data_IF_019857207282
#
_entry.id   IF_019857207282
#
_cell.length_a   1.000
_cell.length_b   1.000
_cell.length_c   1.000
_cell.angle_alpha   90.00
_cell.angle_beta   90.00
_cell.angle_gamma   90.00
#
_symmetry.space_group_name_H-M   'P 1'
#
loop_
_entity.id
_entity.type
_entity.pdbx_description
1 polymer ?
#
# COMPACT_ATOMS: atom_id res chain seq x y z
N UNK A 1 -73.38 25.98 28.32
CA UNK A 1 -71.47 26.43 27.86
C UNK A 1 -71.17 25.23 28.17
N UNK A 2 -70.77 24.52 27.10
CA UNK A 2 -69.97 23.51 27.44
C UNK A 2 -68.57 23.44 27.05
N UNK A 3 -68.06 25.13 27.12
CA UNK A 3 -66.16 25.05 27.16
C UNK A 3 -65.50 24.23 28.34
N UNK A 4 -66.17 24.02 29.04
CA UNK A 4 -64.90 23.66 30.80
C UNK A 4 -64.13 22.16 30.05
N UNK A 5 -65.01 21.26 29.35
CA UNK A 5 -64.76 19.35 28.76
C UNK A 5 -63.93 19.74 27.98
N UNK A 6 -63.82 20.14 26.84
CA UNK A 6 -62.87 20.14 25.79
C UNK A 6 -61.37 20.94 26.04
N UNK A 7 -61.29 22.62 27.17
CA UNK A 7 -60.53 22.46 27.47
C UNK A 7 -59.60 21.02 28.65
N UNK A 8 -60.06 20.43 29.11
CA UNK A 8 -59.53 19.64 30.41
C UNK A 8 -58.38 18.16 28.98
N UNK A 9 -59.22 18.15 28.09
CA UNK A 9 -58.75 16.99 27.40
C UNK A 9 -57.88 17.48 26.65
N UNK A 10 -57.54 18.54 26.28
CA UNK A 10 -56.34 18.99 25.66
C UNK A 10 -55.09 19.46 26.37
N UNK A 11 -55.25 19.54 28.01
CA UNK A 11 -54.50 19.87 28.89
C UNK A 11 -53.97 18.81 29.34
N UNK A 12 -54.60 17.72 29.20
CA UNK A 12 -54.09 16.29 29.78
C UNK A 12 -53.61 15.99 28.68
N UNK A 13 -53.79 16.43 27.35
CA UNK A 13 -53.19 15.79 26.27
C UNK A 13 -51.39 16.14 26.16
N UNK A 14 -51.71 17.81 26.53
CA UNK A 14 -50.23 18.78 26.93
C UNK A 14 -49.54 17.92 27.92
N UNK A 15 -50.34 17.60 28.74
CA UNK A 15 -49.35 17.35 30.11
C UNK A 15 -48.85 16.09 29.91
N UNK A 16 -49.39 14.87 28.90
CA UNK A 16 -48.80 13.73 28.67
C UNK A 16 -47.72 13.60 27.51
N UNK A 17 -47.70 14.61 26.30
CA UNK A 17 -46.82 14.85 25.68
C UNK A 17 -45.11 15.12 26.38
N UNK A 18 -45.84 16.42 27.16
CA UNK A 18 -44.86 16.83 28.07
C UNK A 18 -43.71 16.07 29.04
N UNK A 19 -44.63 14.94 29.92
CA UNK A 19 -43.97 13.97 30.29
C UNK A 19 -42.93 13.17 29.66
N UNK A 20 -43.61 12.32 28.31
CA UNK A 20 -42.75 11.51 27.48
C UNK A 20 -41.70 12.41 27.00
N UNK A 21 -41.58 13.38 26.35
CA UNK A 21 -40.30 14.53 26.26
C UNK A 21 -39.00 14.35 27.17
N UNK A 22 -39.67 14.68 28.39
CA UNK A 22 -38.36 14.77 29.32
C UNK A 22 -38.31 13.71 29.83
N UNK A 23 -38.87 12.58 29.79
CA UNK A 23 -38.28 10.92 30.08
C UNK A 23 -37.24 10.70 28.87
N UNK A 24 -37.54 11.34 28.03
CA UNK A 24 -36.57 11.26 26.72
C UNK A 24 -35.58 11.78 26.70
N UNK A 25 -35.76 12.73 26.83
CA UNK A 25 -34.39 13.90 27.17
C UNK A 25 -33.83 13.28 28.45
N UNK A 26 -34.27 13.03 29.47
CA UNK A 26 -33.21 11.93 30.38
C UNK A 26 -32.28 10.48 30.35
N UNK A 27 -33.04 9.84 29.21
CA UNK A 27 -32.19 8.36 28.29
C UNK A 27 -31.09 9.51 27.82
N UNK A 28 -31.93 10.39 26.90
CA UNK A 28 -30.62 10.54 26.00
C UNK A 28 -29.55 11.44 26.93
N UNK A 29 -30.06 12.24 27.91
CA UNK A 29 -28.36 12.46 28.59
C UNK A 29 -28.09 11.74 29.16
N UNK A 30 -28.65 10.84 30.19
CA UNK A 30 -27.78 9.39 30.67
C UNK A 30 -26.91 8.68 29.44
N UNK A 31 -27.70 8.36 28.22
CA UNK A 31 -26.90 7.84 27.29
C UNK A 31 -25.27 8.86 27.03
N UNK A 32 -25.66 9.99 26.89
CA UNK A 32 -24.92 11.08 26.15
C UNK A 32 -23.61 11.12 27.16
N UNK A 33 -23.90 11.53 28.62
CA UNK A 33 -22.98 11.51 29.75
C UNK A 33 -22.22 10.23 30.42
N UNK A 34 -22.94 9.18 29.62
CA UNK A 34 -22.13 7.53 30.27
C UNK A 34 -21.63 7.40 28.97
N UNK A 35 -21.30 8.24 27.87
CA UNK A 35 -20.50 8.31 27.11
C UNK A 35 -19.49 9.43 27.29
N UNK A 36 -19.70 10.14 27.85
CA UNK A 36 -18.46 11.54 28.60
C UNK A 36 -19.14 12.24 28.37
N UNK A 37 -20.21 12.74 27.75
CA UNK A 37 -20.45 14.12 27.08
C UNK A 37 -21.38 15.03 28.13
N UNK A 38 -20.59 16.18 27.67
CA UNK A 38 -21.23 17.47 28.64
C UNK A 38 -22.43 18.33 28.05
N UNK A 39 -23.55 17.42 28.54
CA UNK A 39 -25.16 17.92 28.80
C UNK A 39 -25.32 19.00 29.42
N UNK A 40 -24.27 19.42 30.18
CA UNK A 40 -24.89 21.07 30.61
C UNK A 40 -25.87 21.95 30.29
N UNK A 41 -25.61 22.65 28.67
CA UNK A 41 -26.40 23.15 28.03
C UNK A 41 -28.04 22.75 27.98
N UNK A 42 -28.19 21.17 27.45
CA UNK A 42 -29.23 20.36 27.43
C UNK A 42 -29.83 19.99 28.80
N UNK A 43 -29.04 20.25 30.48
CA UNK A 43 -28.92 19.81 31.40
C UNK A 43 -29.86 20.89 31.57
N UNK A 44 -29.53 22.16 31.77
CA UNK A 44 -30.57 23.11 32.02
C UNK A 44 -31.82 23.46 31.19
N UNK A 45 -31.53 23.01 29.86
CA UNK A 45 -33.28 23.14 29.18
C UNK A 45 -34.04 22.04 30.07
N UNK A 46 -33.34 20.72 30.16
CA UNK A 46 -34.24 20.16 31.01
C UNK A 46 -35.15 20.38 32.23
N UNK A 47 -33.97 21.23 33.15
CA UNK A 47 -34.23 21.62 34.63
C UNK A 47 -35.36 22.51 34.06
N UNK A 48 -35.59 23.24 33.50
CA UNK A 48 -36.35 24.44 33.01
C UNK A 48 -37.52 23.68 32.97
N UNK A 49 -37.43 22.63 31.80
CA UNK A 49 -38.54 21.74 31.52
C UNK A 49 -39.60 20.92 32.61
N UNK A 50 -38.68 20.59 33.41
CA UNK A 50 -39.22 20.21 34.71
C UNK A 50 -39.62 21.17 35.63
N UNK A 51 -39.47 22.62 35.78
CA UNK A 51 -40.12 23.45 36.32
C UNK A 51 -40.86 23.98 35.52
N UNK A 52 -41.00 23.93 34.50
CA UNK A 52 -42.81 24.33 33.60
C UNK A 52 -43.62 23.51 33.99
N UNK A 53 -42.88 22.20 34.12
CA UNK A 53 -44.22 21.22 34.67
C UNK A 53 -44.56 20.38 35.93
N UNK A 54 -43.96 21.41 36.85
CA UNK A 54 -44.07 21.46 38.64
C UNK A 54 -45.43 22.74 37.92
N UNK A 55 -44.95 23.62 38.10
CA UNK A 55 -46.55 25.20 37.85
C UNK A 55 -47.34 24.83 36.24
N UNK A 56 -47.69 23.58 36.37
CA UNK A 56 -48.51 23.04 35.42
C UNK A 56 -48.92 23.99 33.67
N UNK A 57 -47.46 24.50 33.06
CA UNK A 57 -47.40 25.07 32.40
C UNK A 57 -47.19 23.98 31.15
N UNK A 58 -47.74 23.00 30.58
CA UNK A 58 -47.56 21.97 30.00
C UNK A 58 -47.12 22.36 28.41
N UNK A 59 -47.47 23.11 27.82
CA UNK A 59 -46.84 23.44 26.63
C UNK A 59 -45.76 23.89 26.64
N UNK A 60 -44.71 24.77 27.52
CA UNK A 60 -43.72 25.30 28.06
C UNK A 60 -43.02 24.46 28.24
N UNK A 61 -43.33 23.86 29.25
CA UNK A 61 -42.32 22.12 29.51
C UNK A 61 -42.15 21.71 28.48
N UNK A 62 -42.83 21.16 27.41
CA UNK A 62 -42.86 20.55 26.44
C UNK A 62 -42.07 21.78 25.23
N UNK A 63 -42.28 22.33 25.05
CA UNK A 63 -41.38 23.04 24.41
C UNK A 63 -39.72 23.46 24.43
N UNK A 64 -39.61 23.61 26.01
CA UNK A 64 -37.89 23.26 26.16
C UNK A 64 -37.44 21.90 26.70
N UNK A 65 -38.26 20.79 26.86
CA UNK A 65 -37.86 19.50 26.69
C UNK A 65 -37.68 19.35 24.90
N UNK A 66 -38.41 19.65 24.28
CA UNK A 66 -37.91 19.92 22.35
C UNK A 66 -37.06 20.40 22.12
N UNK A 67 -36.33 21.75 23.01
CA UNK A 67 -35.31 22.62 23.00
C UNK A 67 -33.86 21.36 22.92
N UNK A 68 -34.49 21.03 23.85
CA UNK A 68 -33.57 19.93 24.48
C UNK A 68 -32.93 18.65 23.66
N UNK A 69 -33.87 18.14 23.01
CA UNK A 69 -33.39 17.26 22.56
C UNK A 69 -33.04 17.18 20.73
N UNK A 70 -33.49 18.78 20.39
CA UNK A 70 -32.44 19.48 19.21
C UNK A 70 -31.22 19.42 19.27
N UNK A 71 -30.90 19.94 20.61
CA UNK A 71 -29.65 19.98 21.07
C UNK A 71 -28.79 18.88 21.19
N UNK A 72 -29.28 17.82 22.04
CA UNK A 72 -28.83 16.69 21.90
C UNK A 72 -28.51 15.99 20.70
N UNK A 73 -28.92 16.06 19.75
CA UNK A 73 -29.07 15.22 18.59
C UNK A 73 -27.65 15.81 18.03
N UNK A 74 -27.76 17.55 18.17
CA UNK A 74 -26.70 18.24 17.69
C UNK A 74 -25.19 17.59 18.05
N UNK A 75 -25.23 17.32 19.29
CA UNK A 75 -24.15 17.02 19.88
C UNK A 75 -23.77 15.84 19.43
N UNK A 76 -24.80 14.76 19.43
CA UNK A 76 -24.44 13.38 19.10
C UNK A 76 -23.82 13.50 17.63
N UNK A 77 -24.41 14.26 16.55
CA UNK A 77 -23.99 14.69 15.08
C UNK A 77 -22.41 14.71 15.18
N UNK A 78 -22.05 15.86 15.92
CA UNK A 78 -20.91 16.52 16.32
C UNK A 78 -20.19 15.32 16.20
N UNK A 79 -20.10 14.58 17.34
CA UNK A 79 -19.68 13.64 18.25
C UNK A 79 -18.89 12.05 17.03
N UNK A 80 -20.14 11.98 16.64
CA UNK A 80 -19.96 10.89 15.07
C UNK A 80 -19.56 11.45 14.16
N UNK A 81 -19.46 13.02 13.57
CA UNK A 81 -18.37 13.65 12.55
C UNK A 81 -17.13 13.57 12.97
N UNK A 82 -16.69 13.81 14.10
CA UNK A 82 -15.25 13.82 14.43
C UNK A 82 -14.96 12.31 14.76
N UNK A 83 -15.55 11.34 15.13
CA UNK A 83 -14.95 10.00 15.74
C UNK A 83 -14.61 9.67 13.90
N UNK A 84 -15.86 9.82 13.00
CA UNK A 84 -15.36 9.17 11.62
C UNK A 84 -14.40 9.92 11.03
N UNK A 85 -13.82 10.86 11.07
CA UNK A 85 -12.41 11.42 10.89
C UNK A 85 -11.76 11.22 11.44
N UNK A 86 -11.30 10.55 12.61
CA UNK A 86 -10.62 10.06 12.86
C UNK A 86 -10.37 8.49 12.75
N UNK A 87 -11.35 7.83 12.45
CA UNK A 87 -11.31 6.73 12.62
C UNK A 87 -10.56 6.29 11.14
N UNK A 88 -11.01 7.09 9.64
CA UNK A 88 -10.61 7.44 8.33
C UNK A 88 -8.99 7.48 8.75
N UNK A 89 -8.53 8.52 9.04
CA UNK A 89 -7.48 9.05 9.51
C UNK A 89 -6.75 7.56 10.27
N UNK A 90 -7.04 7.17 11.51
CA UNK A 90 -6.26 5.96 11.67
C UNK A 90 -6.58 4.73 10.92
N UNK A 91 -7.42 4.41 9.66
CA UNK A 91 -7.54 3.56 8.85
C UNK A 91 -6.36 3.91 7.75
N UNK A 92 -5.79 5.04 7.45
CA UNK A 92 -5.00 5.40 6.07
C UNK A 92 -3.44 5.37 7.03
N UNK A 93 -3.53 5.58 8.23
CA UNK A 93 -1.94 5.32 9.10
C UNK A 93 -1.89 3.87 9.24
N UNK A 94 -2.76 2.98 9.26
CA UNK A 94 -2.76 1.82 9.88
C UNK A 94 -1.82 1.08 8.27
N UNK A 95 -2.83 2.22 7.08
CA UNK A 95 -2.33 1.42 5.26
C UNK A 95 -0.90 1.61 5.43
N UNK A 96 -0.64 2.84 6.08
CA UNK A 96 0.97 3.30 5.99
C UNK A 96 1.43 2.51 6.73
N UNK A 97 0.98 2.12 7.97
CA UNK A 97 2.24 1.14 8.58
C UNK A 97 2.38 -0.02 7.94
N UNK A 98 1.05 -0.75 7.39
CA UNK A 98 1.56 -2.11 6.36
C UNK A 98 2.51 -1.62 5.00
N UNK A 99 2.58 -0.48 4.77
CA UNK A 99 4.10 0.07 3.26
C UNK A 99 5.11 0.28 4.36
N UNK A 100 5.07 0.47 6.22
CA UNK A 100 6.35 0.63 6.17
C UNK A 100 6.47 2.29 6.44
N UNK A 101 5.90 2.81 6.34
CA UNK A 101 5.66 4.16 7.09
C UNK A 101 5.75 4.45 8.78
N UNK A 102 7.01 5.09 9.45
CA UNK A 102 6.45 5.18 10.76
C UNK A 102 5.28 6.39 11.14
N UNK A 103 4.75 5.75 11.47
CA UNK A 103 3.42 6.92 12.06
C UNK A 103 3.16 6.88 13.06
N UNK A 104 4.02 6.67 14.37
CA UNK A 104 4.21 6.73 15.42
C UNK A 104 3.47 8.22 16.29
N UNK A 105 4.34 9.33 15.42
CA UNK A 105 3.61 10.87 16.06
C UNK A 105 2.32 10.64 15.41
N UNK A 106 1.64 10.56 14.12
CA UNK A 106 0.29 10.56 13.76
C UNK A 106 -0.35 10.00 14.64
N UNK A 107 -0.08 8.54 15.01
CA UNK A 107 -0.94 7.57 15.85
C UNK A 107 -1.07 8.55 17.48
N UNK A 108 0.12 9.30 17.99
CA UNK A 108 0.20 9.95 18.82
C UNK A 108 -1.20 11.11 18.74
N UNK A 109 -0.95 11.98 17.33
CA UNK A 109 -2.22 12.60 17.26
C UNK A 109 -3.02 12.17 16.89
N UNK A 110 -3.94 10.83 16.57
CA UNK A 110 -4.73 10.44 16.42
C UNK A 110 -5.53 10.26 18.30
N UNK A 111 -4.67 9.85 19.23
CA UNK A 111 -5.40 9.86 20.35
C UNK A 111 -5.48 10.90 21.15
N UNK A 112 -4.94 11.91 20.73
CA UNK A 112 -4.89 13.44 21.19
C UNK A 112 -6.18 14.22 20.73
N UNK A 113 -6.53 13.62 19.51
CA UNK A 113 -7.97 13.89 18.84
C UNK A 113 -9.10 12.74 19.80
N UNK A 114 -8.68 11.74 19.62
CA UNK A 114 -9.78 11.07 20.96
C UNK A 114 -9.83 11.09 21.89
N UNK A 115 -8.48 12.00 22.43
CA UNK A 115 -8.94 12.69 24.23
C UNK A 115 -9.68 13.96 23.76
N UNK A 116 -9.06 14.57 23.31
CA UNK A 116 -10.48 15.66 22.68
C UNK A 116 -11.98 15.58 22.45
N UNK A 117 -12.12 14.57 21.21
CA UNK A 117 -13.50 14.35 21.36
C UNK A 117 -13.93 14.00 22.76
N UNK A 118 -13.30 12.51 23.66
CA UNK A 118 -13.86 11.97 24.94
C UNK A 118 -14.19 13.42 25.81
N UNK A 119 -13.22 14.73 25.86
CA UNK A 119 -13.68 15.60 26.25
C UNK A 119 -14.69 16.54 26.24
N UNK A 120 -14.49 16.30 24.93
CA UNK A 120 -15.94 17.12 23.88
C UNK A 120 -15.44 18.45 23.86
N UNK A 121 -13.82 18.75 23.57
CA UNK A 121 -13.02 19.80 23.16
C UNK A 121 -13.37 19.36 21.36
N UNK A 122 -14.61 20.00 20.62
CA UNK A 122 -14.69 19.64 19.47
C UNK A 122 -14.21 21.04 18.35
N UNK A 123 -13.38 21.83 19.45
CA UNK A 123 -13.07 23.45 18.42
C UNK A 123 -11.10 22.74 18.46
N UNK A 124 -10.81 21.81 19.73
CA UNK A 124 -9.73 21.16 19.79
C UNK A 124 -9.26 20.34 18.85
N UNK A 125 -10.77 19.51 18.47
CA UNK A 125 -9.92 18.61 17.50
C UNK A 125 -9.79 18.36 16.19
N UNK A 126 -10.07 20.07 15.74
CA UNK A 126 -10.23 20.08 13.80
C UNK A 126 -8.53 20.70 13.64
N UNK A 127 -7.77 21.49 14.58
CA UNK A 127 -6.82 21.59 14.45
C UNK A 127 -5.87 20.33 14.65
N UNK A 128 -6.15 19.65 15.55
CA UNK A 128 -5.36 18.59 15.91
C UNK A 128 -5.17 17.69 14.56
N UNK A 129 -6.55 17.72 13.86
CA UNK A 129 -6.63 16.57 12.85
C UNK A 129 -6.12 17.27 11.64
N UNK A 130 -5.94 18.42 11.36
CA UNK A 130 -5.49 19.37 10.38
C UNK A 130 -3.55 19.03 10.43
N UNK A 131 -3.21 19.01 11.59
CA UNK A 131 -1.84 18.91 11.65
C UNK A 131 -1.36 17.47 11.49
N UNK A 132 -2.50 16.76 11.76
CA UNK A 132 -1.70 15.37 11.52
C UNK A 132 -2.05 14.96 9.72
N UNK A 133 -3.02 15.44 9.26
CA UNK A 133 -3.17 15.64 7.53
C UNK A 133 -1.70 16.61 7.20
N UNK A 134 -1.22 17.28 7.23
CA UNK A 134 -0.60 18.52 7.13
C UNK A 134 0.74 17.48 7.08
N UNK A 135 1.03 16.97 8.47
CA UNK A 135 2.55 15.43 8.40
C UNK A 135 2.25 14.35 7.73
N UNK A 136 1.39 14.18 7.20
CA UNK A 136 1.01 13.12 6.20
C UNK A 136 1.21 13.64 5.15
N UNK A 137 0.39 14.77 4.37
CA UNK A 137 1.00 15.44 3.23
C UNK A 137 2.69 15.49 3.47
N UNK A 138 3.32 16.30 3.96
CA UNK A 138 4.67 16.50 4.44
C UNK A 138 5.07 14.66 4.27
N UNK A 139 5.04 13.76 4.85
CA UNK A 139 5.79 12.62 4.59
C UNK A 139 5.75 12.05 3.26
N UNK A 140 4.65 12.01 2.38
CA UNK A 140 3.89 11.38 1.35
C UNK A 140 4.65 12.26 -0.12
N UNK A 141 4.88 13.75 0.46
CA UNK A 141 6.00 14.49 -0.25
C UNK A 141 7.22 14.23 -0.63
N UNK A 142 7.72 14.55 0.74
CA UNK A 142 9.33 14.06 0.80
C UNK A 142 9.70 12.59 0.22
N UNK A 143 8.69 11.86 0.36
CA UNK A 143 8.97 9.63 -0.20
C UNK A 143 8.63 10.04 -1.50
N UNK A 144 7.81 10.85 -1.87
CA UNK A 144 7.52 11.03 -3.80
C UNK A 144 8.75 11.63 -3.97
N UNK A 145 9.09 12.59 -3.82
CA UNK A 145 10.60 13.33 -4.05
C UNK A 145 11.63 12.12 -4.13
N UNK A 146 11.76 11.66 -3.22
CA UNK A 146 13.20 10.36 -3.37
C UNK A 146 12.63 9.38 -4.22
N UNK A 147 11.19 9.11 -4.17
CA UNK A 147 10.94 7.97 -5.15
C UNK A 147 10.47 8.06 -6.74
N UNK A 148 10.63 8.76 -7.33
CA UNK A 148 10.19 9.30 -8.47
C UNK A 148 11.13 9.31 -9.49
N UNK A 149 12.59 9.86 -9.24
CA UNK A 149 13.70 9.86 -9.45
C UNK A 149 14.23 8.21 -9.54
N UNK A 150 13.88 7.30 -8.67
CA UNK A 150 14.27 6.01 -8.76
C UNK A 150 13.08 5.05 -9.36
N UNK A 151 12.12 5.34 -9.50
CA UNK A 151 10.79 5.06 -10.55
C UNK A 151 11.31 5.26 -12.08
N UNK A 152 12.25 6.37 -12.69
CA UNK A 152 12.84 6.92 -13.40
C UNK A 152 13.74 5.88 -14.26
N UNK A 153 14.94 6.08 -13.16
CA UNK A 153 15.88 4.75 -13.16
C UNK A 153 15.38 3.21 -13.53
N UNK A 154 14.23 2.71 -12.86
CA UNK A 154 14.24 1.31 -12.90
C UNK A 154 12.91 1.65 -14.21
N UNK A 155 12.64 2.43 -14.73
CA UNK A 155 11.60 1.92 -16.10
C UNK A 155 12.60 2.01 -17.25
N UNK A 156 14.04 2.97 -17.15
CA UNK A 156 15.03 2.79 -17.85
C UNK A 156 15.53 1.51 -18.28
N UNK A 157 15.45 1.09 -17.25
CA UNK A 157 16.83 -0.46 -16.99
C UNK A 157 15.73 -1.32 -17.36
N UNK A 158 14.19 -1.60 -16.95
CA UNK A 158 13.48 -2.50 -17.08
C UNK A 158 13.14 -2.27 -18.78
N UNK A 159 13.17 -0.91 -19.69
CA UNK A 159 12.71 -1.21 -20.88
C UNK A 159 14.34 -1.39 -21.72
N UNK A 160 15.47 -1.40 -21.20
CA UNK A 160 16.65 -1.78 -22.22
C UNK A 160 16.37 -3.03 -22.21
N UNK A 161 16.16 -4.17 -20.99
CA UNK A 161 16.07 -5.20 -21.00
C UNK A 161 14.90 -6.06 -21.87
N UNK A 162 13.88 -4.80 -22.04
CA UNK A 162 13.21 -5.78 -23.04
C UNK A 162 12.01 -5.34 -22.70
N UNK A 163 11.58 -5.06 -21.31
CA UNK A 163 10.11 -5.66 -20.73
C UNK A 163 9.24 -4.40 -21.19
N UNK A 164 8.01 -4.60 -21.03
CA UNK A 164 7.04 -3.69 -21.40
C UNK A 164 6.71 -3.23 -20.57
N UNK A 165 7.14 -2.06 -20.40
CA UNK A 165 6.73 -0.70 -19.20
C UNK A 165 5.53 0.08 -19.42
N UNK A 166 4.84 0.28 -20.72
CA UNK A 166 3.95 1.24 -21.03
C UNK A 166 2.84 1.51 -19.73
N UNK A 167 2.45 0.29 -18.42
CA UNK A 167 1.59 0.28 -17.77
C UNK A 167 2.07 1.13 -16.58
N UNK A 168 3.10 0.55 -15.97
CA UNK A 168 4.07 1.43 -15.18
C UNK A 168 4.80 2.94 -16.06
N UNK A 169 4.66 3.53 -16.79
CA UNK A 169 5.28 4.13 -17.16
C UNK A 169 3.76 5.81 -17.04
N UNK A 170 2.34 4.94 -17.60
CA UNK A 170 1.29 5.17 -17.52
C UNK A 170 1.36 6.35 -15.71
N UNK A 171 1.42 5.25 -15.03
CA UNK A 171 1.18 5.16 -13.46
C UNK A 171 2.21 6.43 -12.88
N UNK A 172 3.63 6.03 -13.55
CA UNK A 172 4.45 7.42 -13.22
C UNK A 172 4.14 8.79 -13.70
N UNK A 173 3.56 8.79 -14.75
CA UNK A 173 3.21 10.24 -15.36
C UNK A 173 1.83 10.77 -14.54
N UNK A 174 1.55 9.65 -14.41
CA UNK A 174 -0.01 10.04 -13.11
C UNK A 174 0.54 10.75 -12.15
N UNK A 175 1.55 9.93 -11.16
CA UNK A 175 2.09 10.44 -10.08
C UNK A 175 2.90 11.69 -10.18
N UNK A 176 3.59 12.07 -11.00
CA UNK A 176 4.04 13.37 -11.39
C UNK A 176 3.34 14.24 -11.51
N UNK A 177 2.10 14.22 -12.73
CA UNK A 177 1.04 14.99 -12.20
C UNK A 177 0.00 15.33 -11.03
N UNK A 178 0.05 14.38 -10.53
CA UNK A 178 -0.78 14.60 -8.86
C UNK A 178 0.24 15.21 -8.26
N UNK A 179 2.05 14.76 -8.27
CA UNK A 179 2.85 15.74 -7.54
C UNK A 179 2.08 17.43 -7.33
N UNK A 180 2.85 17.67 -9.12
CA UNK A 180 2.20 19.28 -9.41
C UNK A 180 1.33 19.52 -8.58
N UNK A 181 0.12 19.05 -8.97
CA UNK A 181 -1.10 19.39 -8.45
C UNK A 181 -1.17 19.54 -6.82
N UNK A 182 0.22 19.08 -6.05
CA UNK A 182 0.07 18.81 -4.75
C UNK A 182 -1.20 17.71 -3.98
N UNK A 183 -1.51 17.19 -4.71
CA UNK A 183 -1.96 15.76 -4.22
C UNK A 183 -0.59 14.57 -4.16
N UNK A 184 -0.15 15.09 -2.47
CA UNK A 184 1.16 14.08 -2.78
C UNK A 184 0.37 12.68 -1.92
N UNK A 185 -0.76 12.15 -1.63
CA UNK A 185 -1.21 11.20 -1.43
C UNK A 185 -1.22 10.32 -2.10
N UNK A 186 -2.41 10.48 -3.59
CA UNK A 186 -2.34 10.33 -4.77
C UNK A 186 -1.39 9.95 -5.35
N UNK A 187 0.08 10.77 -5.62
CA UNK A 187 1.08 10.80 -6.44
C UNK A 187 1.57 9.60 -5.45
N UNK A 188 1.83 9.28 -4.26
CA UNK A 188 2.50 8.41 -3.59
C UNK A 188 2.27 6.95 -4.09
N UNK A 189 0.30 6.64 -3.66
CA UNK A 189 -0.06 5.90 -4.76
C UNK A 189 0.07 5.30 -5.42
N UNK A 190 0.50 6.45 -6.97
CA UNK A 190 0.30 6.17 -8.29
C UNK A 190 2.16 5.76 -8.33
N UNK A 191 2.83 6.49 -7.46
CA UNK A 191 4.35 6.02 -7.26
C UNK A 191 4.43 4.58 -6.95
N UNK A 192 4.00 4.09 -5.96
CA UNK A 192 4.28 2.68 -5.92
C UNK A 192 3.67 1.99 -6.75
N UNK A 193 2.15 2.22 -7.20
CA UNK A 193 2.22 0.85 -8.00
C UNK A 193 2.97 1.08 -9.41
N UNK A 194 3.46 1.94 -9.93
CA UNK A 194 4.39 2.03 -10.63
C UNK A 194 5.57 1.07 -10.47
N UNK A 195 6.32 0.87 -9.62
CA UNK A 195 6.95 0.35 -8.93
C UNK A 195 6.45 -1.25 -9.11
N UNK A 196 5.41 -1.64 -8.60
CA UNK A 196 4.79 -2.86 -8.43
C UNK A 196 4.97 -3.11 -10.03
N UNK A 197 4.32 -2.44 -11.30
CA UNK A 197 4.08 -3.07 -12.39
C UNK A 197 5.49 -3.08 -12.99
N UNK A 198 6.53 -2.35 -13.20
CA UNK A 198 7.90 -2.43 -13.17
C UNK A 198 8.33 -4.05 -12.89
N UNK A 199 8.05 -4.65 -11.74
CA UNK A 199 8.04 -5.82 -11.41
C UNK A 199 7.88 -6.84 -12.12
N UNK A 200 6.27 -7.19 -12.03
CA UNK A 200 5.65 -7.36 -13.20
C UNK A 200 6.06 -7.70 -14.47
N UNK A 201 6.25 -6.19 -14.79
CA UNK A 201 7.05 -6.27 -16.13
C UNK A 201 8.26 -7.35 -16.29
N UNK A 202 8.90 -7.40 -15.18
CA UNK A 202 10.38 -7.75 -15.07
C UNK A 202 10.15 -9.45 -15.19
N UNK A 203 9.01 -10.09 -14.38
CA UNK A 203 9.26 -11.27 -14.44
C UNK A 203 8.43 -12.11 -15.50
N UNK A 204 7.45 -10.89 -16.22
CA UNK A 204 7.03 -11.73 -17.50
C UNK A 204 8.00 -11.66 -18.46
N UNK A 205 8.77 -10.43 -18.55
CA UNK A 205 9.80 -10.89 -19.93
C UNK A 205 11.03 -12.46 -19.53
N UNK A 206 11.23 -11.95 -18.02
CA UNK A 206 11.83 -13.09 -17.80
C UNK A 206 11.53 -14.72 -18.00
N UNK A 207 10.17 -14.65 -17.56
CA UNK A 207 9.60 -15.94 -18.10
C UNK A 207 9.29 -15.98 -19.51
N UNK A 208 9.12 -15.61 -20.25
CA UNK A 208 8.59 -15.54 -21.98
C UNK A 208 10.45 -15.45 -22.55
N UNK A 209 11.14 -15.42 -21.53
CA UNK A 209 12.58 -15.65 -22.10
C UNK A 209 12.98 -17.16 -21.91
N UNK A 210 13.36 -17.47 -20.51
CA UNK A 210 12.83 -19.00 -20.11
C UNK A 210 12.25 -19.77 -21.40
N UNK A 211 11.08 -19.79 -21.48
CA UNK A 211 10.36 -20.18 -21.88
C UNK A 211 10.57 -20.41 -23.23
N UNK A 212 11.01 -19.24 -24.28
CA UNK A 212 11.78 -19.64 -25.54
C UNK A 212 12.75 -20.03 -25.50
N UNK A 213 13.24 -20.06 -24.78
CA UNK A 213 14.95 -21.25 -24.69
C UNK A 213 14.65 -22.41 -24.57
N UNK A 214 14.07 -22.71 -23.43
CA UNK A 214 13.53 -24.45 -22.98
C UNK A 214 13.00 -24.71 -24.59
N UNK A 215 12.09 -24.05 -25.49
CA UNK A 215 11.76 -24.77 -26.47
C UNK A 215 13.06 -24.87 -27.35
N UNK A 216 14.33 -23.78 -27.62
CA UNK A 216 14.99 -23.86 -28.34
C UNK A 216 16.16 -25.41 -28.07
N UNK A 217 15.79 -25.36 -26.95
CA UNK A 217 16.87 -26.62 -26.02
C UNK A 217 16.37 -27.67 -26.54
N UNK A 218 14.74 -27.96 -26.24
CA UNK A 218 13.95 -29.40 -26.78
C UNK A 218 14.36 -29.30 -28.70
N UNK A 219 14.50 -29.05 -29.39
CA UNK A 219 14.45 -28.59 -30.63
C UNK A 219 15.98 -29.28 -30.75
N UNK A 220 16.55 -28.61 -29.75
CA UNK A 220 18.40 -29.36 -30.03
C UNK A 220 18.09 -30.92 -29.67
N UNK A 221 17.65 -31.20 -28.78
CA UNK A 221 17.68 -32.57 -27.83
C UNK A 221 17.07 -33.03 -29.29
N UNK A 222 15.71 -33.35 -29.45
CA UNK A 222 15.22 -34.08 -30.49
C UNK A 222 15.87 -34.43 -32.22
N UNK A 223 17.11 -33.72 -31.88
CA UNK A 223 17.80 -33.36 -33.16
C UNK A 223 19.64 -34.60 -32.34
N UNK A 224 19.30 -35.01 -31.58
CA UNK A 224 20.30 -35.99 -30.68
C UNK A 224 21.86 -34.99 -30.40
N UNK A 225 21.56 -33.47 -30.14
CA UNK A 225 22.28 -32.62 -29.46
C UNK A 225 22.36 -32.92 -28.31
N UNK A 226 23.57 -32.78 -27.81
CA UNK A 226 23.91 -32.69 -26.14
C UNK A 226 23.67 -31.23 -25.50
N UNK A 227 23.28 -31.02 -24.62
CA UNK A 227 22.20 -29.99 -24.02
C UNK A 227 22.42 -29.77 -22.46
N UNK A 228 23.12 -30.36 -22.07
CA UNK A 228 23.01 -30.50 -20.47
C UNK A 228 23.38 -29.14 -19.69
N UNK A 229 24.69 -28.22 -19.95
CA UNK A 229 25.21 -27.30 -19.66
C UNK A 229 23.94 -26.10 -20.30
N UNK A 230 23.30 -25.69 -21.00
CA UNK A 230 22.15 -24.98 -21.55
C UNK A 230 20.79 -25.09 -20.57
N UNK A 231 20.33 -26.47 -19.86
CA UNK A 231 19.60 -27.04 -19.07
C UNK A 231 19.91 -26.36 -17.51
N UNK A 232 20.96 -26.86 -17.13
CA UNK A 232 21.70 -26.09 -15.84
C UNK A 232 21.44 -24.36 -16.14
N UNK A 233 21.53 -23.90 -17.22
CA UNK A 233 21.46 -21.99 -17.23
C UNK A 233 20.10 -21.82 -16.97
N UNK A 234 19.33 -22.78 -17.96
CA UNK A 234 17.68 -21.96 -17.87
C UNK A 234 17.67 -22.62 -16.56
N UNK A 235 17.74 -23.25 -15.64
CA UNK A 235 17.32 -23.70 -14.25
C UNK A 235 17.64 -23.07 -13.55
N UNK A 236 18.75 -22.35 -13.39
CA UNK A 236 19.46 -21.59 -12.65
C UNK A 236 18.36 -19.60 -12.71
N UNK A 237 18.06 -19.99 -14.14
CA UNK A 237 17.26 -18.83 -14.52
C UNK A 237 15.74 -18.55 -14.04
N UNK A 238 15.51 -19.96 -13.87
CA UNK A 238 13.95 -20.50 -13.16
C UNK A 238 13.54 -19.84 -11.79
N UNK A 239 15.08 -20.46 -11.33
CA UNK A 239 15.06 -20.04 -9.68
C UNK A 239 15.60 -18.69 -9.28
N UNK A 240 15.93 -17.69 -10.17
CA UNK A 240 16.16 -16.35 -10.13
C UNK A 240 14.48 -15.88 -10.30
N UNK A 241 14.23 -16.33 -11.30
CA UNK A 241 12.21 -16.11 -11.56
C UNK A 241 11.55 -16.14 -10.16
N UNK A 242 11.49 -17.74 -9.55
CA UNK A 242 10.87 -17.92 -8.32
C UNK A 242 11.74 -16.90 -7.33
N UNK A 243 12.69 -16.41 -6.94
CA UNK A 243 12.82 -16.18 -6.41
C UNK A 243 12.30 -14.56 -6.48
N UNK A 244 12.01 -13.85 -7.31
CA UNK A 244 11.79 -12.66 -7.47
C UNK A 244 10.17 -12.62 -7.51
N UNK A 245 9.50 -13.60 -7.68
CA UNK A 245 8.03 -13.75 -7.50
C UNK A 245 7.49 -13.65 -5.91
N UNK A 246 8.78 -14.68 -5.17
CA UNK A 246 8.56 -14.72 -3.49
C UNK A 246 8.88 -13.18 -3.39
N UNK A 247 10.02 -12.58 -3.63
CA UNK A 247 10.14 -11.09 -3.32
C UNK A 247 9.27 -10.13 -3.42
N UNK A 248 8.60 -10.10 -4.50
CA UNK A 248 7.39 -9.41 -4.63
C UNK A 248 5.76 -9.58 -3.52
N UNK A 249 5.74 -10.84 -3.27
CA UNK A 249 4.84 -11.45 -2.20
C UNK A 249 5.27 -11.13 -1.25
N UNK A 250 6.60 -11.42 -0.82
CA UNK A 250 6.99 -10.66 0.59
C UNK A 250 7.07 -9.27 1.02
N UNK A 251 7.33 -8.60 -0.26
CA UNK A 251 7.52 -6.95 -0.19
C UNK A 251 6.22 -6.11 0.27
N UNK A 252 5.09 -7.20 -0.34
CA UNK A 252 3.57 -6.73 0.03
C UNK A 252 3.49 -7.02 1.27
N UNK A 253 3.75 -7.95 2.13
CA UNK A 253 3.96 -8.14 3.52
C UNK A 253 4.68 -7.79 4.54
N UNK A 254 6.23 -7.00 4.04
CA UNK A 254 7.20 -6.81 4.92
C UNK A 254 7.78 -5.74 4.62
N UNK A 255 7.41 -4.66 5.23
CA UNK A 255 7.89 -3.35 5.23
C UNK A 255 8.25 -3.44 6.59
N UNK A 256 9.25 -3.99 6.80
CA UNK A 256 10.26 -4.07 7.86
C UNK A 256 10.99 -2.84 8.69
N UNK A 257 10.34 -2.36 9.62
CA UNK A 257 10.58 -1.49 10.41
C UNK A 257 12.50 -1.92 10.68
N UNK A 258 13.68 -1.12 10.53
CA UNK A 258 14.74 -1.52 11.16
C UNK A 258 14.49 -0.92 12.93
N UNK A 259 15.10 -2.44 13.46
CA UNK A 259 14.87 -2.55 14.72
C UNK A 259 16.35 -1.47 15.11
N UNK A 260 15.91 -0.54 16.58
CA UNK A 260 16.18 0.31 17.02
C UNK A 260 18.32 -0.60 17.71
N UNK A 261 19.43 0.09 16.93
CA UNK A 261 20.33 -0.61 17.22
C UNK A 261 21.17 -1.37 16.01
N UNK A 262 20.92 -1.21 15.17
CA UNK A 262 21.25 -2.09 13.88
C UNK A 262 22.22 -0.58 13.08
N UNK A 263 23.40 -1.17 12.68
CA UNK A 263 24.18 0.33 12.08
C UNK A 263 23.82 -0.25 10.72
N UNK A 264 23.78 0.80 10.10
CA UNK A 264 24.20 0.87 8.13
C UNK A 264 25.39 0.26 7.79
N UNK A 265 25.08 -1.06 7.50
CA UNK A 265 26.13 -1.80 6.75
C UNK A 265 27.26 -1.19 5.71
N UNK A 266 26.63 0.26 5.28
CA UNK A 266 27.59 0.56 4.34
C UNK A 266 28.23 2.01 5.11
N UNK A 267 27.69 2.94 5.15
CA UNK A 267 28.14 3.88 5.85
C UNK A 267 28.56 3.99 7.43
N UNK A 268 28.26 3.01 8.24
CA UNK A 268 28.26 2.84 9.21
C UNK A 268 27.49 3.57 10.79
N UNK A 269 26.36 4.45 10.13
CA UNK A 269 25.26 5.10 10.74
C UNK A 269 24.66 4.40 11.16
N UNK A 270 24.09 4.70 12.38
CA UNK A 270 22.69 3.66 13.37
C UNK A 270 21.27 4.32 11.92
N UNK A 271 20.59 3.77 12.01
CA UNK A 271 19.27 3.97 11.66
C UNK A 271 18.53 5.21 12.51
N UNK A 272 18.22 6.22 12.02
CA UNK A 272 17.28 6.91 12.94
C UNK A 272 16.00 5.78 13.35
N UNK A 273 15.41 6.47 14.26
CA UNK A 273 13.90 5.85 14.63
C UNK A 273 13.16 6.31 13.05
N UNK A 274 12.66 5.00 12.72
CA UNK A 274 12.08 5.00 11.15
C UNK A 274 12.75 5.30 10.07
N UNK A 275 13.89 4.99 9.85
CA UNK A 275 14.57 4.58 8.51
C UNK A 275 14.06 3.19 7.92
N UNK A 276 13.69 3.13 6.93
CA UNK A 276 13.73 2.20 6.34
C UNK A 276 15.08 1.12 5.81
N UNK A 277 15.13 -0.11 6.68
CA UNK A 277 16.62 -0.44 6.04
C UNK A 277 15.99 -0.97 5.17
N UNK A 278 17.21 -1.82 4.61
CA UNK A 278 16.99 -2.52 3.11
C UNK A 278 18.08 -3.43 3.56
N UNK A 279 17.21 -4.74 3.85
CA UNK A 279 17.87 -6.18 4.55
C UNK A 279 18.60 -6.81 3.58
N UNK A 280 20.32 -7.23 3.60
CA UNK A 280 20.55 -8.06 2.55
C UNK A 280 20.28 -9.82 3.60
N UNK A 281 20.05 -10.52 2.51
CA UNK A 281 19.47 -12.30 2.90
C UNK A 281 20.77 -12.47 3.59
N UNK A 282 21.87 -12.05 4.07
CA UNK A 282 22.68 -12.22 5.08
C UNK A 282 22.34 -11.78 6.37
N UNK A 283 21.86 -10.61 6.73
CA UNK A 283 21.14 -9.95 7.37
C UNK A 283 21.78 -8.88 7.92
N UNK A 284 22.83 -8.40 7.38
CA UNK A 284 22.95 -6.95 7.05
C UNK A 284 21.97 -5.74 7.00
N UNK A 285 21.85 -4.75 7.61
CA UNK A 285 21.02 -3.94 7.34
C UNK A 285 21.70 -2.58 6.82
N UNK A 286 20.91 -1.92 5.20
CA UNK A 286 21.43 -0.74 4.78
C UNK A 286 20.08 0.37 4.76
N UNK A 287 20.99 1.92 5.07
CA UNK A 287 19.35 2.97 4.76
C UNK A 287 19.30 2.72 2.81
N UNK A 288 18.34 3.01 2.67
CA UNK A 288 17.59 2.64 0.87
C UNK A 288 19.06 3.59 0.54
N UNK A 289 19.12 4.40 0.55
CA UNK A 289 20.31 5.62 -0.12
C UNK A 289 21.38 4.77 -0.29
N UNK A 290 22.17 4.16 1.16
CA UNK A 290 22.96 3.44 0.78
C UNK A 290 23.27 2.16 0.29
N UNK A 291 22.30 1.31 -0.19
CA UNK A 291 21.79 0.04 -0.64
C UNK A 291 21.87 0.58 -2.27
N UNK A 292 20.94 1.53 -2.29
CA UNK A 292 21.28 2.21 -3.76
C UNK A 292 22.16 2.50 -4.64
N UNK A 293 22.95 2.87 -3.85
CA UNK A 293 24.32 3.70 -3.70
C UNK A 293 25.68 2.80 -3.99
N UNK A 294 25.58 1.38 -3.11
CA UNK A 294 26.67 0.17 -3.32
C UNK A 294 25.83 -0.50 -3.83
N UNK A 295 24.87 -0.49 -4.27
CA UNK A 295 24.44 -2.06 -5.21
C UNK A 295 24.50 -3.45 -4.64
N UNK A 296 25.81 -3.62 -3.65
CA UNK A 296 26.24 -4.75 -3.23
C UNK A 296 26.58 -4.70 -1.68
N UNK A 297 25.84 -5.85 -1.41
CA UNK A 297 26.33 -6.00 0.39
C UNK A 297 27.84 -6.39 0.38
N UNK A 298 28.27 -5.58 0.96
CA UNK A 298 30.42 -5.67 1.78
C UNK A 298 30.42 -6.91 2.36
N UNK A 299 29.25 -7.89 3.22
CA UNK A 299 29.63 -8.85 3.67
C UNK A 299 29.24 -10.06 3.15
N UNK A 300 28.38 -10.38 2.28
CA UNK A 300 28.24 -11.69 1.62
C UNK A 300 28.28 -11.46 -0.06
N UNK A 301 29.02 -10.17 -0.56
CA UNK A 301 29.10 -9.22 -1.44
C UNK A 301 27.34 -9.84 -2.54
N UNK A 302 26.47 -10.00 -2.07
CA UNK A 302 24.97 -10.16 -2.67
C UNK A 302 24.86 -8.88 -3.15
N UNK A 303 23.78 -8.40 -4.06
CA UNK A 303 23.35 -7.29 -4.35
C UNK A 303 22.41 -6.92 -2.99
N UNK A 304 22.09 -5.29 -2.84
CA UNK A 304 21.37 -5.27 -1.17
C UNK A 304 20.05 -5.30 -1.66
N UNK A 305 19.42 -4.82 -2.94
CA UNK A 305 18.45 -4.60 -3.46
C UNK A 305 17.73 -5.70 -3.83
N UNK A 306 18.45 -7.26 -3.71
CA UNK A 306 18.18 -7.90 -4.73
C UNK A 306 16.92 -8.95 -5.01
N UNK A 307 16.29 -9.37 -3.91
CA UNK A 307 15.42 -9.96 -3.91
C UNK A 307 14.58 -9.48 -5.81
N UNK A 308 14.56 -8.57 -6.14
CA UNK A 308 13.76 -8.05 -7.41
C UNK A 308 14.82 -7.86 -8.12
N UNK A 309 15.93 -6.87 -8.63
CA UNK A 309 17.07 -6.38 -9.48
C UNK A 309 18.06 -7.17 -9.94
N UNK A 310 18.64 -7.53 -8.79
CA UNK A 310 20.16 -8.39 -9.53
C UNK A 310 19.69 -9.88 -9.69
N UNK A 311 18.57 -10.41 -8.84
CA UNK A 311 17.63 -11.98 -9.55
C UNK A 311 17.35 -11.50 -10.85
N UNK A 312 16.84 -10.03 -11.47
CA UNK A 312 16.43 -10.05 -12.80
C UNK A 312 17.38 -9.93 -13.50
N UNK A 313 18.40 -9.09 -13.41
CA UNK A 313 19.65 -9.13 -14.50
C UNK A 313 20.65 -10.62 -14.63
N UNK A 314 20.70 -11.14 -13.40
CA UNK A 314 21.30 -12.52 -13.22
C UNK A 314 20.59 -13.75 -14.18
N UNK A 315 19.35 -13.73 -14.08
CA UNK A 315 18.52 -14.42 -14.92
C UNK A 315 18.33 -14.28 -15.86
N UNK A 316 18.37 -12.79 -16.33
CA UNK A 316 18.60 -12.16 -18.19
C UNK A 316 19.47 -12.77 -18.44
N UNK A 317 21.09 -12.67 -17.69
CA UNK A 317 22.48 -12.74 -18.27
C UNK A 317 22.25 -14.54 -18.36
N UNK A 318 21.66 -15.32 -17.36
CA UNK A 318 21.76 -16.87 -17.81
C UNK A 318 20.93 -17.35 -18.69
N UNK A 319 19.84 -16.54 -19.56
CA UNK A 319 19.40 -16.91 -20.39
C UNK A 319 20.13 -16.80 -21.64
N UNK A 320 20.75 -15.19 -21.84
CA UNK A 320 21.37 -14.72 -22.78
C UNK A 320 23.00 -15.76 -23.07
N UNK A 321 23.18 -16.25 -22.06
CA UNK A 321 24.32 -17.15 -22.10
C UNK A 321 23.80 -18.27 -22.74
N UNK A 322 23.17 -18.85 -22.25
CA UNK A 322 22.22 -20.17 -22.51
C UNK A 322 22.08 -20.42 -23.76
N UNK A 323 21.00 -19.32 -24.66
CA UNK A 323 21.61 -18.60 -26.53
C UNK A 323 22.78 -18.25 -27.06
N UNK A 324 23.42 -18.15 -26.84
CA UNK A 324 24.72 -17.93 -26.89
C UNK A 324 25.33 -19.62 -27.00
N UNK A 325 24.93 -20.37 -26.51
CA UNK A 325 25.60 -21.57 -26.34
C UNK A 325 24.88 -22.68 -26.94
N UNK A 326 23.52 -22.09 -27.39
CA UNK A 326 22.60 -23.07 -28.11
C UNK A 326 23.07 -22.77 -29.50
N UNK A 327 23.16 -21.13 -30.15
CA UNK A 327 23.75 -20.59 -31.28
C UNK A 327 24.89 -21.49 -31.83
N UNK A 328 25.87 -21.69 -30.57
CA UNK A 328 27.11 -22.22 -31.07
C UNK A 328 27.00 -23.75 -31.71
N UNK A 329 25.90 -24.66 -30.74
CA UNK A 329 25.55 -25.92 -31.33
C UNK A 329 24.76 -26.07 -32.51
N UNK A 330 24.22 -25.42 -32.71
CA UNK A 330 23.08 -24.94 -34.23
C UNK A 330 24.29 -24.86 -35.08
N UNK A 331 24.83 -24.62 -34.85
CA UNK A 331 26.20 -24.31 -36.08
C UNK A 331 27.44 -25.02 -36.31
N UNK A 332 27.43 -26.36 -35.65
CA UNK A 332 27.78 -27.12 -35.09
C UNK A 332 27.33 -28.50 -35.81
N UNK A 333 26.04 -28.87 -35.25
CA UNK A 333 25.63 -29.40 -36.14
C UNK A 333 25.10 -29.29 -37.59
N UNK A 334 24.98 -28.10 -38.11
CA UNK A 334 24.71 -27.38 -39.68
C UNK A 334 26.39 -28.25 -40.00
N UNK A 335 27.27 -28.48 -39.40
CA UNK A 335 29.14 -28.41 -40.14
C UNK A 335 29.09 -29.74 -40.06
N UNK A 336 28.20 -30.72 -39.13
CA UNK A 336 28.34 -32.25 -39.24
C UNK A 336 27.45 -32.59 -40.00
N UNK A 337 26.45 -32.14 -40.56
CA UNK A 337 25.52 -32.17 -41.91
C UNK A 337 26.25 -32.52 -42.56
N UNK A 338 26.67 -31.16 -43.25
CA UNK A 338 27.43 -30.97 -44.44
C UNK A 338 28.40 -31.63 -44.67
N UNK A 339 29.40 -32.40 -43.63
CA UNK A 339 30.60 -33.47 -43.69
C UNK A 339 29.87 -34.71 -44.24
N UNK A 340 28.80 -35.44 -43.58
CA UNK A 340 28.42 -36.59 -43.61
C UNK A 340 27.30 -36.36 -45.21
N UNK A 341 26.77 -35.32 -45.81
CA UNK A 341 26.72 -35.32 -47.04
C UNK A 341 27.36 -35.52 -48.27
N UNK A 342 28.76 -34.86 -47.94
CA UNK A 342 30.00 -34.68 -48.76
C UNK A 342 30.59 -36.28 -48.76
N UNK A 343 30.41 -37.35 -47.34
CA UNK A 343 31.28 -38.36 -47.55
C UNK A 343 30.02 -39.34 -48.50
N UNK A 344 28.95 -39.16 -48.62
CA UNK A 344 28.28 -39.94 -49.14
C UNK A 344 28.77 -40.17 -50.45
N UNK A 345 29.40 -41.80 -50.39
CA UNK A 345 30.25 -42.00 -51.62
C UNK A 345 29.83 -41.53 -53.22
N UNK A 346 30.75 -41.39 -54.14
CA UNK A 346 29.85 -41.04 -55.28
C UNK A 346 29.40 -42.47 -55.93
N UNK A 347 28.32 -42.57 -56.43
CA UNK A 347 27.30 -43.80 -56.74
C UNK A 347 28.33 -44.59 -57.91
N UNK A 348 29.38 -45.58 -57.94
CA UNK A 348 29.74 -45.89 -58.93
C UNK A 348 28.63 -46.32 -60.11
N UNK A 349 28.83 -45.52 -60.88
CA UNK A 349 27.93 -45.97 -62.09
C UNK A 349 28.43 -47.17 -62.45
N UNK A 350 27.63 -48.16 -62.04
CA UNK A 350 28.02 -49.62 -62.70
C UNK A 350 27.56 -49.52 -64.31
N UNK A 351 28.75 -49.40 -65.10
CA UNK A 351 28.32 -49.32 -66.38
C UNK A 351 27.94 -50.81 -67.10
N UNK A 352 26.86 -50.74 -67.30
CA UNK A 352 26.13 -52.23 -67.68
C UNK A 352 26.70 -52.63 -68.91
N UNK A 353 27.03 -54.07 -68.80
CA UNK A 353 28.29 -55.09 -69.83
C UNK A 353 27.22 -54.89 -71.18
N UNK A 354 28.02 -54.46 -72.16
CA UNK A 354 27.48 -54.67 -73.30
C UNK A 354 27.31 -55.96 -74.03
#
# INVERSE_FOLDING_TARGET
MPESSENADLDSMKKTLAINMIKLCEINIKELQSSGIDVSSAQNMLELAKLFMKSKKYFNAWLQAKRCLETLDKLGLRKKKMQAKVDVLRSIIRDAEKKGADMRNALAICQEAQDAINREDFDAVFPILDKAFAMMQTHSRDTCTTLLPVITFWLENARLAGADVSKSQNLYEDAVKAMNEKKYDVALNFALRSCEEIDRAKIALLADLISSTQFEIEELKSSGVAVDECETLVAQAEDCAAEMDTCMKLAQYLSVRATPGILCSSCGLGFADNDVAVMCSCGLGYHIKCAVYLGFCRNCNKYICNGLFGNFDKGVALVRQAKELIQSLQSLAKKKVKVLDTQKEPRIKIRKPQ
#
